data_IF_919381174066
#
_entry.id   IF_919381174066
#
_cell.length_a   1.000
_cell.length_b   1.000
_cell.length_c   1.000
_cell.angle_alpha   90.00
_cell.angle_beta   90.00
_cell.angle_gamma   90.00
#
_symmetry.space_group_name_H-M   'P 1'
#
loop_
_entity.id
_entity.type
_entity.pdbx_description
1 polymer ?
#
# COMPACT_ATOMS: atom_id res chain seq x y z
N UNK A 1 15.32 0.53 -6.70
CA UNK A 1 15.05 1.55 -5.86
C UNK A 1 14.10 1.98 -6.15
N UNK A 2 13.55 3.41 -5.85
CA UNK A 2 12.21 4.14 -6.62
C UNK A 2 12.77 5.18 -6.10
N UNK A 3 11.39 6.20 -6.87
CA UNK A 3 11.78 7.88 -6.37
C UNK A 3 10.04 7.26 -5.46
N UNK A 4 10.09 8.40 -4.02
CA UNK A 4 9.65 8.80 -3.40
C UNK A 4 9.63 9.68 -2.85
N UNK A 5 8.56 10.59 -2.15
CA UNK A 5 8.55 12.23 -1.37
C UNK A 5 8.77 11.70 0.49
N UNK A 6 8.83 10.87 0.53
CA UNK A 6 8.80 10.42 1.90
C UNK A 6 10.30 10.61 2.36
N UNK A 7 10.51 11.22 2.46
CA UNK A 7 12.01 12.27 3.22
C UNK A 7 11.23 13.14 4.35
N UNK A 8 11.78 12.68 5.58
CA UNK A 8 11.32 13.59 6.63
C UNK A 8 11.26 15.38 6.82
N UNK A 9 12.23 15.77 6.15
CA UNK A 9 12.19 17.04 5.70
C UNK A 9 11.22 17.57 4.85
N UNK A 10 10.75 17.16 3.94
CA UNK A 10 10.15 16.96 2.82
C UNK A 10 8.55 17.51 2.87
N UNK A 11 7.77 18.51 2.73
CA UNK A 11 6.71 19.09 3.53
C UNK A 11 5.62 18.47 2.52
N UNK A 12 4.78 18.05 2.78
CA UNK A 12 3.69 17.21 1.69
C UNK A 12 2.12 17.58 2.07
N UNK A 13 2.34 19.00 1.09
CA UNK A 13 1.45 19.72 1.21
C UNK A 13 -0.46 19.22 1.17
N UNK A 14 -0.31 17.77 0.14
CA UNK A 14 -1.34 17.13 -0.38
C UNK A 14 -1.92 16.38 0.52
N UNK A 15 -1.48 15.83 2.06
CA UNK A 15 -2.14 14.87 3.08
C UNK A 15 -3.72 15.20 3.11
N UNK A 16 -3.97 16.58 3.09
CA UNK A 16 -4.90 17.16 4.21
C UNK A 16 -5.90 16.74 2.94
N UNK A 17 -5.88 17.29 1.42
CA UNK A 17 -6.51 16.71 -0.02
C UNK A 17 -6.85 15.19 -0.01
N UNK A 18 -6.10 14.88 0.12
CA UNK A 18 -5.94 13.26 0.00
C UNK A 18 -6.87 12.50 1.18
N UNK A 19 -6.74 13.43 2.71
CA UNK A 19 -7.93 13.04 3.66
C UNK A 19 -9.31 13.39 3.15
N UNK A 20 -9.87 14.56 2.19
CA UNK A 20 -10.68 14.80 2.12
C UNK A 20 -11.62 14.22 0.99
N UNK A 21 -10.55 14.19 0.22
CA UNK A 21 -10.91 13.35 -1.20
C UNK A 21 -11.30 11.82 -1.00
N UNK A 22 -10.54 10.98 0.25
CA UNK A 22 -11.25 9.68 0.13
C UNK A 22 -11.40 9.62 1.54
N UNK A 23 -12.18 10.93 2.47
CA UNK A 23 -12.71 9.84 3.35
C UNK A 23 -14.48 9.55 3.08
N UNK A 24 -14.85 9.03 2.16
CA UNK A 24 -15.75 8.29 1.94
C UNK A 24 -15.56 7.08 1.91
N UNK A 25 -14.46 6.48 0.92
CA UNK A 25 -14.12 5.30 0.97
C UNK A 25 -13.39 4.58 2.40
N UNK A 26 -12.76 5.73 3.20
CA UNK A 26 -12.08 4.92 4.17
C UNK A 26 -13.36 4.78 5.31
N UNK A 27 -14.61 5.78 5.69
CA UNK A 27 -15.55 5.43 6.42
C UNK A 27 -16.22 3.89 6.15
N UNK A 28 -16.32 3.84 4.49
CA UNK A 28 -17.14 2.87 4.62
C UNK A 28 -15.88 1.53 4.85
N UNK A 29 -14.55 1.51 4.93
CA UNK A 29 -13.98 0.67 5.17
C UNK A 29 -14.00 0.25 6.77
N UNK A 30 -14.33 1.03 7.74
CA UNK A 30 -14.49 1.90 9.00
C UNK A 30 -16.19 0.70 9.27
N UNK A 31 -17.18 1.07 8.28
CA UNK A 31 -18.77 0.34 8.20
C UNK A 31 -18.23 -1.39 8.48
N UNK A 32 -17.12 -2.01 7.23
CA UNK A 32 -17.01 -2.99 7.05
C UNK A 32 -15.94 -4.18 8.11
N UNK A 33 -15.71 -3.18 8.72
CA UNK A 33 -14.98 -3.59 9.95
C UNK A 33 -15.07 -3.27 11.61
N UNK A 34 -14.93 -3.69 11.92
CA UNK A 34 -15.18 -3.88 13.87
C UNK A 34 -14.39 -2.36 14.32
N UNK A 35 -13.80 -1.62 13.54
CA UNK A 35 -13.56 -0.04 14.01
C UNK A 35 -14.26 1.02 14.20
N UNK A 36 -14.07 1.65 14.73
CA UNK A 36 -14.95 2.76 14.96
C UNK A 36 -14.04 4.06 14.77
N UNK A 37 -12.97 4.14 14.64
CA UNK A 37 -12.34 5.66 14.28
C UNK A 37 -10.75 5.05 13.71
N UNK A 38 -10.58 5.94 13.07
CA UNK A 38 -9.19 6.34 12.19
C UNK A 38 -8.65 7.48 12.11
N UNK A 39 -7.30 7.79 11.95
CA UNK A 39 -6.94 9.06 11.82
C UNK A 39 -5.66 8.83 10.58
N UNK A 40 -5.60 9.20 9.71
CA UNK A 40 -4.58 9.19 8.87
C UNK A 40 -3.16 10.14 9.39
N UNK A 41 -2.38 9.07 9.48
CA UNK A 41 -1.30 9.40 10.11
C UNK A 41 0.31 9.95 9.22
N UNK A 42 0.07 9.38 8.09
CA UNK A 42 1.24 9.39 6.80
C UNK A 42 0.50 8.83 5.39
N UNK A 43 1.02 9.97 4.28
CA UNK A 43 0.88 9.77 3.14
C UNK A 43 1.66 10.60 2.04
N UNK A 44 1.93 9.25 1.51
CA UNK A 44 3.35 9.49 0.63
C UNK A 44 3.03 8.91 -0.80
N UNK A 45 3.70 9.32 -2.11
CA UNK A 45 3.88 9.03 -3.54
C UNK A 45 5.31 8.51 -3.47
N UNK A 46 4.85 7.40 -4.14
CA UNK A 46 5.61 6.08 -4.95
C UNK A 46 5.62 6.25 -6.31
N UNK A 47 7.29 6.22 -6.64
CA UNK A 47 6.83 5.90 -8.48
C UNK A 47 8.33 5.48 -8.94
N UNK A 48 7.77 4.11 -9.45
CA UNK A 48 8.67 3.10 -10.20
C UNK A 48 8.69 2.72 -11.46
N UNK A 49 10.09 3.62 -11.86
CA UNK A 49 10.50 3.38 -13.25
C UNK A 49 11.17 2.02 -13.42
N UNK A 50 11.48 2.09 -14.90
CA UNK A 50 11.99 0.77 -15.51
C UNK A 50 13.40 -0.01 -14.54
N UNK A 51 13.66 -1.18 -14.16
CA UNK A 51 14.03 -1.78 -13.14
C UNK A 51 14.02 -1.88 -11.66
N UNK A 52 13.30 -0.59 -11.36
CA UNK A 52 12.75 -0.15 -9.72
C UNK A 52 12.19 -1.43 -8.99
N UNK A 53 12.72 -1.32 -7.98
CA UNK A 53 11.36 -2.56 -6.99
C UNK A 53 11.53 -2.44 -5.33
N UNK A 54 11.06 -2.69 -4.86
CA UNK A 54 10.75 -2.37 -3.31
C UNK A 54 10.84 -3.60 -2.49
N UNK A 55 12.04 -3.75 -1.44
CA UNK A 55 12.29 -5.18 -0.92
C UNK A 55 11.15 -5.16 0.17
N UNK A 56 10.85 -7.03 0.56
CA UNK A 56 10.25 -6.83 1.48
C UNK A 56 10.39 -5.99 2.39
N UNK A 57 9.48 -5.33 3.19
CA UNK A 57 9.10 -4.50 4.33
C UNK A 57 7.59 -4.40 5.09
N UNK A 58 7.33 -4.06 6.31
CA UNK A 58 5.88 -3.76 6.73
C UNK A 58 6.28 -2.43 7.52
N UNK A 59 5.25 -1.54 8.06
CA UNK A 59 5.02 -0.48 8.50
C UNK A 59 5.47 -0.02 9.80
N UNK A 60 4.30 -0.37 10.87
CA UNK A 60 4.06 -1.07 12.06
C UNK A 60 3.78 -1.95 12.37
N UNK A 61 3.46 -2.47 13.84
CA UNK A 61 2.98 -3.81 14.38
C UNK A 61 2.09 -3.72 14.71
N UNK A 62 1.56 -2.22 14.62
CA UNK A 62 -0.53 -2.01 14.68
C UNK A 62 -0.90 -1.02 13.55
N UNK A 63 -1.91 -0.87 13.30
CA UNK A 63 -2.70 -0.39 12.60
C UNK A 63 -3.01 -0.80 11.47
N UNK A 64 -3.13 -0.12 10.23
CA UNK A 64 -3.45 -0.30 8.88
C UNK A 64 -2.78 0.45 8.00
N UNK A 65 -2.41 -0.14 7.04
CA UNK A 65 -1.76 0.45 5.56
C UNK A 65 -2.52 0.54 4.91
N UNK A 66 -2.29 1.46 4.01
CA UNK A 66 -3.10 1.65 2.68
C UNK A 66 -2.64 1.76 1.22
N UNK A 67 -3.00 1.32 0.27
CA UNK A 67 -2.04 1.64 -1.37
C UNK A 67 -3.37 1.89 -2.39
N UNK A 68 -3.33 3.47 -2.81
CA UNK A 68 -3.85 3.77 -4.10
C UNK A 68 -2.88 3.50 -5.25
N UNK A 69 -3.56 2.66 -5.89
CA UNK A 69 -2.91 2.74 -7.15
C UNK A 69 -2.89 3.79 -8.21
N UNK A 70 -2.29 4.53 -8.64
CA UNK A 70 -2.40 6.11 -9.34
C UNK A 70 -2.38 5.97 -10.71
N UNK A 71 -1.37 5.13 -11.07
CA UNK A 71 -0.82 4.73 -12.61
C UNK A 71 -0.41 3.38 -12.65
N UNK A 72 -1.50 2.70 -13.01
CA UNK A 72 -1.02 1.13 -12.93
C UNK A 72 -2.12 0.63 -14.05
N UNK A 73 -1.04 -0.23 -15.08
CA UNK A 73 -1.71 -1.55 -16.23
C UNK A 73 -1.47 -2.74 -15.02
N UNK A 74 -2.59 -3.43 -15.37
CA UNK A 74 -1.95 -4.96 -14.64
C UNK A 74 -1.29 -6.34 -15.97
N UNK A 75 -1.70 -5.70 -17.28
CA UNK A 75 -0.95 -6.27 -18.12
C UNK A 75 1.08 -5.25 -18.36
N UNK A 76 0.87 -4.84 -17.67
CA UNK A 76 2.71 -4.33 -17.85
C UNK A 76 3.31 -4.26 -16.45
N UNK A 77 2.50 -3.82 -14.96
CA UNK A 77 2.94 -3.60 -13.79
C UNK A 77 3.06 -4.74 -13.40
N UNK A 78 3.73 -5.52 -12.17
CA UNK A 78 3.35 -5.90 -11.42
C UNK A 78 2.68 -5.66 -10.34
N UNK A 79 1.89 -6.26 -9.65
CA UNK A 79 0.77 -6.10 -8.66
C UNK A 79 1.82 -5.78 -6.97
N UNK A 80 1.15 -5.99 -5.97
CA UNK A 80 2.24 -5.86 -5.04
C UNK A 80 2.24 -7.35 -4.00
N UNK A 81 2.65 -7.57 -3.47
CA UNK A 81 3.09 -9.26 -3.06
C UNK A 81 2.83 -8.82 -1.92
N UNK A 82 2.08 -9.88 -1.11
CA UNK A 82 2.15 -9.52 0.27
C UNK A 82 2.21 -10.87 0.64
N UNK A 83 3.10 -11.43 2.04
CA UNK A 83 3.53 -12.61 2.68
C UNK A 83 2.53 -13.16 3.34
N UNK A 84 2.18 -14.11 3.67
CA UNK A 84 1.62 -14.82 4.46
C UNK A 84 2.27 -15.19 6.18
N UNK A 85 1.86 -14.10 6.99
CA UNK A 85 2.55 -14.32 8.45
C UNK A 85 2.57 -15.59 9.19
N UNK A 86 2.24 -16.22 8.55
CA UNK A 86 2.78 -17.85 8.85
C UNK A 86 2.63 -19.18 7.69
N UNK A 87 3.36 -19.85 7.69
CA UNK A 87 3.66 -21.02 7.03
C UNK A 87 2.39 -22.35 6.43
N UNK A 88 2.36 -22.97 5.43
CA UNK A 88 1.65 -23.44 5.33
C UNK A 88 1.61 -24.91 6.23
N UNK A 89 0.17 -25.14 6.68
CA UNK A 89 0.80 -26.16 7.85
C UNK A 89 1.00 -27.59 7.29
N UNK A 90 0.73 -27.69 5.93
CA UNK A 90 0.86 -28.98 5.58
C UNK A 90 2.36 -29.18 4.78
N UNK A 91 3.22 -28.16 4.11
CA UNK A 91 3.87 -28.02 2.93
C UNK A 91 5.31 -27.43 4.03
N UNK A 92 5.23 -26.68 4.96
CA UNK A 92 5.75 -25.44 5.83
C UNK A 92 6.42 -24.30 4.37
N UNK A 93 5.55 -24.49 3.61
CA UNK A 93 5.95 -23.33 3.04
C UNK A 93 5.47 -21.99 3.22
N UNK A 94 6.28 -20.79 2.98
CA UNK A 94 5.84 -19.76 3.12
C UNK A 94 5.12 -18.99 1.75
N UNK A 95 3.94 -18.80 1.74
CA UNK A 95 2.97 -18.51 0.83
C UNK A 95 2.83 -16.92 0.70
N UNK A 96 2.61 -16.41 -0.49
CA UNK A 96 2.88 -14.90 -0.90
C UNK A 96 1.11 -15.19 -1.77
N UNK A 97 0.70 -13.96 -1.47
CA UNK A 97 -0.86 -13.67 -2.40
C UNK A 97 -0.04 -12.07 -3.52
N UNK A 98 -0.46 -12.35 -4.66
CA UNK A 98 0.03 -11.17 -5.67
C UNK A 98 -1.06 -10.33 -5.77
N UNK A 99 -1.15 -9.27 -5.38
CA UNK A 99 -2.43 -8.19 -5.45
C UNK A 99 -2.53 -7.50 -6.35
N UNK A 100 -3.27 -7.47 -7.40
CA UNK A 100 -3.34 -6.91 -9.11
C UNK A 100 -4.21 -6.38 -9.17
N UNK A 101 -4.77 -5.30 -8.38
CA UNK A 101 -5.79 -4.70 -8.68
C UNK A 101 -5.59 -4.07 -10.38
N UNK A 102 -6.80 -2.84 -10.72
CA UNK A 102 -6.70 -2.35 -11.58
C UNK A 102 -6.25 -0.58 -10.82
N UNK A 103 -6.31 0.46 -12.40
CA UNK A 103 -6.30 1.54 -11.95
C UNK A 103 -7.11 2.86 -10.79
N UNK A 104 -7.07 3.21 -10.13
CA UNK A 104 -8.21 3.85 -9.22
C UNK A 104 -8.43 2.90 -7.76
N UNK A 105 -7.77 1.71 -7.58
CA UNK A 105 -7.75 0.83 -6.81
C UNK A 105 -7.40 1.10 -5.31
N UNK A 106 -7.96 1.12 -4.41
CA UNK A 106 -7.29 1.59 -2.99
C UNK A 106 -7.26 -0.06 -2.34
N UNK A 107 -6.44 -0.41 -1.59
CA UNK A 107 -6.69 -1.63 -1.08
C UNK A 107 -6.04 -1.68 0.53
N UNK A 108 -6.42 -1.87 1.47
CA UNK A 108 -6.13 -1.64 3.31
C UNK A 108 -5.71 -2.96 3.78
N UNK A 109 -4.84 -3.26 3.93
CA UNK A 109 -4.26 -4.54 4.85
C UNK A 109 -3.74 -3.90 6.54
N UNK A 110 -3.85 -4.97 7.05
CA UNK A 110 -2.42 -4.98 8.71
C UNK A 110 -1.13 -4.20 8.40
N UNK A 111 -0.85 -3.16 8.96
CA UNK A 111 0.02 -2.62 8.60
C UNK A 111 1.40 -3.56 9.11
N UNK A 112 1.33 -4.83 10.02
CA UNK A 112 2.54 -5.56 10.19
C UNK A 112 2.45 -6.50 9.07
N UNK A 113 1.84 -6.55 8.06
CA UNK A 113 2.13 -7.30 6.82
C UNK A 113 2.95 -7.54 6.07
N UNK A 114 4.19 -8.00 6.01
CA UNK A 114 5.25 -8.14 4.93
C UNK A 114 4.58 -8.42 3.24
N UNK A 115 5.08 -7.31 2.79
CA UNK A 115 4.71 -6.95 1.24
C UNK A 115 5.63 -6.66 0.36
N UNK A 116 6.13 -6.42 -0.75
CA UNK A 116 6.95 -6.32 -1.25
C UNK A 116 6.56 -5.90 -3.40
N UNK A 117 7.29 -5.03 -3.92
CA UNK A 117 7.05 -5.46 -5.14
C UNK A 117 8.52 -5.24 -6.23
N UNK A 118 7.92 -6.58 -6.60
CA UNK A 118 8.89 -6.91 -8.02
C UNK A 118 9.07 -5.80 -8.97
N UNK A 119 10.83 -6.21 -9.59
CA UNK A 119 10.79 -4.98 -10.98
C UNK A 119 9.92 -4.76 -11.74
N UNK A 120 9.79 -3.56 -11.69
CA UNK A 120 9.16 -3.01 -12.94
C UNK A 120 10.04 -3.52 -14.52
N UNK A 121 9.24 -4.31 -14.86
CA UNK A 121 9.81 -4.25 -16.66
C UNK A 121 9.12 -3.52 -17.72
N UNK A 122 8.07 -2.63 -17.35
CA UNK A 122 7.82 -1.93 -18.07
C UNK A 122 8.30 -0.29 -17.94
N UNK A 123 8.36 -0.15 -19.25
CA UNK A 123 9.00 1.62 -19.45
C UNK A 123 7.87 2.64 -19.27
N UNK A 124 6.50 2.42 -18.62
CA UNK A 124 5.42 3.06 -18.39
C UNK A 124 6.05 2.81 -17.01
N UNK A 125 5.42 4.23 -15.90
CA UNK A 125 6.02 4.42 -14.80
C UNK A 125 4.91 3.72 -13.84
N UNK A 126 5.02 3.22 -12.84
CA UNK A 126 3.97 2.47 -12.08
C UNK A 126 4.06 3.27 -10.81
N UNK A 127 2.89 4.28 -10.61
CA UNK A 127 2.61 5.16 -9.63
C UNK A 127 1.67 5.00 -8.75
N UNK A 128 1.80 4.94 -7.22
CA UNK A 128 1.06 4.71 -5.87
C UNK A 128 1.28 5.60 -5.02
N UNK A 129 0.14 5.99 -4.59
CA UNK A 129 0.33 6.59 -3.08
C UNK A 129 -0.06 6.03 -2.00
N UNK A 130 0.94 5.62 -0.85
CA UNK A 130 0.86 4.64 0.09
C UNK A 130 0.45 5.61 0.84
N UNK A 131 -0.15 4.81 2.37
CA UNK A 131 -1.05 5.65 3.47
C UNK A 131 -0.73 4.51 4.58
N UNK A 132 -0.57 5.55 5.99
CA UNK A 132 -1.13 4.77 7.16
C UNK A 132 -1.85 5.28 7.55
N UNK A 133 -2.75 4.60 8.40
CA UNK A 133 -3.92 4.98 9.47
C UNK A 133 -3.71 4.35 11.28
N UNK A 134 -3.89 5.18 11.86
CA UNK A 134 -4.32 4.47 13.07
C UNK A 134 -5.85 4.17 13.28
N UNK A 135 -6.11 3.57 14.16
CA UNK A 135 -7.40 2.72 14.14
C UNK A 135 -7.90 2.45 15.52
N UNK A 136 -9.27 2.78 15.75
CA UNK A 136 -9.52 2.11 17.19
C UNK A 136 -10.73 1.25 17.22
N UNK A 137 -10.63 0.29 18.05
CA UNK A 137 -12.05 -0.22 18.21
C UNK A 137 -12.92 0.34 19.57
#
# INVERSE_FOLDING_TARGET
>A
TFLTDRAPEQERFYKEDFCKLFEPELTEFLKETSLIEFAVTDVWAVEYHYGDYQVPHNHKSVGVSGILYVNFDPKEHSGTQVLQPWNDPITDQTAFMDLVPEEGTMILFPSFLTHFINPNFSRNRRTIMAFDLEVRE
#
